data_IF_251982898524
#
_entry.id   IF_251982898524
#
_cell.length_a   1.000
_cell.length_b   1.000
_cell.length_c   1.000
_cell.angle_alpha   90.00
_cell.angle_beta   90.00
_cell.angle_gamma   90.00
#
_symmetry.space_group_name_H-M   'P 1'
#
loop_
_entity.id
_entity.type
_entity.pdbx_description
1 polymer ?
#
# COMPACT_ATOMS: atom_id res chain seq x y z
N UNK A 1 -17.42 18.01 13.61
CA UNK A 1 -17.16 18.67 11.79
C UNK A 1 -15.95 18.22 11.37
N UNK A 2 -16.26 16.86 9.96
CA UNK A 2 -15.34 16.61 9.62
C UNK A 2 -14.55 17.44 8.44
N UNK A 3 -13.37 17.62 8.83
CA UNK A 3 -12.53 19.04 8.22
C UNK A 3 -12.03 18.09 6.65
N UNK A 4 -12.17 18.63 5.60
CA UNK A 4 -11.28 17.51 4.26
C UNK A 4 -9.96 18.13 4.59
N UNK A 5 -9.00 17.23 4.99
CA UNK A 5 -7.93 17.30 4.60
C UNK A 5 -7.03 17.29 3.65
N UNK A 6 -6.43 18.58 3.47
CA UNK A 6 -5.54 18.15 1.88
C UNK A 6 -4.31 17.98 1.83
N UNK A 7 -4.19 17.34 0.42
CA UNK A 7 -3.11 16.22 0.43
C UNK A 7 -1.50 17.11 1.23
N UNK A 8 -1.71 18.12 1.31
CA UNK A 8 -0.45 18.95 1.43
C UNK A 8 -0.41 19.09 2.75
N UNK A 9 -1.90 19.16 3.41
CA UNK A 9 -1.68 19.82 4.65
C UNK A 9 -1.31 18.24 5.75
N UNK A 10 -1.78 17.07 5.43
CA UNK A 10 -1.21 16.04 5.58
C UNK A 10 0.01 15.92 5.69
N UNK A 11 1.04 16.15 4.84
CA UNK A 11 2.23 15.65 4.15
C UNK A 11 3.54 16.60 4.23
N UNK A 12 3.03 18.00 4.81
CA UNK A 12 3.91 19.16 4.61
C UNK A 12 5.39 18.90 5.64
N UNK A 13 5.36 17.86 6.48
CA UNK A 13 6.45 17.36 7.52
C UNK A 13 6.49 16.02 7.11
N UNK A 14 8.11 15.53 7.52
CA UNK A 14 8.34 14.36 8.00
C UNK A 14 8.02 13.95 9.60
N UNK A 15 6.99 13.19 9.51
CA UNK A 15 6.69 12.99 10.47
C UNK A 15 7.64 11.62 11.03
N UNK A 16 7.67 11.83 12.42
CA UNK A 16 8.33 10.63 12.87
C UNK A 16 8.02 10.00 13.17
N UNK A 17 6.68 9.62 12.62
CA UNK A 17 5.45 8.54 12.94
C UNK A 17 5.03 7.83 12.03
N UNK A 18 5.27 7.03 11.36
CA UNK A 18 5.16 5.56 10.35
C UNK A 18 3.43 5.92 10.50
N UNK A 19 2.89 5.40 11.99
CA UNK A 19 1.77 5.23 12.47
C UNK A 19 0.94 6.25 12.04
N UNK A 20 1.12 7.69 12.39
CA UNK A 20 0.13 8.80 12.07
C UNK A 20 -0.18 8.32 10.90
N UNK A 21 1.45 8.70 9.54
CA UNK A 21 0.93 8.79 8.41
C UNK A 21 -0.10 7.29 8.31
N UNK A 22 -0.27 6.00 8.67
CA UNK A 22 -0.84 5.46 8.22
C UNK A 22 -1.84 5.79 8.76
N UNK A 23 -2.46 6.04 10.14
CA UNK A 23 -3.63 7.01 10.02
C UNK A 23 -4.36 7.56 9.34
N UNK A 24 -3.41 8.72 9.01
CA UNK A 24 -4.34 9.75 7.97
C UNK A 24 -4.41 9.54 6.76
N UNK A 25 -3.90 8.71 5.99
CA UNK A 25 -4.36 8.01 5.34
C UNK A 25 -5.60 7.01 4.94
N UNK A 26 -5.37 6.26 5.85
CA UNK A 26 -6.72 5.44 6.43
C UNK A 26 -8.05 6.15 6.74
N UNK A 27 -7.79 7.27 7.47
CA UNK A 27 -9.01 8.17 7.26
C UNK A 27 -9.55 8.37 6.05
N UNK A 28 -8.98 8.94 5.27
CA UNK A 28 -8.63 9.53 3.75
C UNK A 28 -9.93 8.78 2.98
N UNK A 29 -9.80 7.21 2.84
CA UNK A 29 -10.70 6.19 2.47
C UNK A 29 -11.84 5.54 2.88
N UNK A 30 -11.80 5.63 4.22
CA UNK A 30 -12.47 5.18 5.01
C UNK A 30 -13.81 5.67 5.62
N UNK A 31 -13.53 7.10 5.20
CA UNK A 31 -14.66 8.29 5.24
C UNK A 31 -15.72 8.29 3.47
N UNK A 32 -16.68 8.16 3.53
CA UNK A 32 -17.33 8.44 2.85
C UNK A 32 -17.64 9.71 2.21
N UNK A 33 -16.61 10.46 1.32
CA UNK A 33 -16.56 11.70 0.54
C UNK A 33 -16.72 11.49 -0.87
N UNK A 34 -17.38 13.02 -1.46
CA UNK A 34 -17.19 12.78 -2.81
C UNK A 34 -16.24 12.17 -3.81
N UNK A 35 -15.05 12.85 -3.24
CA UNK A 35 -14.00 12.10 -3.82
C UNK A 35 -13.76 10.02 -3.74
N UNK A 36 -13.95 9.88 -2.44
CA UNK A 36 -14.38 8.16 -2.05
C UNK A 36 -15.41 7.49 -3.32
N UNK A 37 -16.69 8.29 -3.62
CA UNK A 37 -17.66 7.93 -4.75
C UNK A 37 -17.02 7.97 -5.83
N UNK A 38 -16.33 9.03 -6.46
CA UNK A 38 -15.76 9.16 -7.44
C UNK A 38 -14.62 7.62 -7.65
N UNK A 39 -13.74 7.52 -7.25
CA UNK A 39 -12.68 6.77 -6.85
C UNK A 39 -13.49 4.94 -7.30
N UNK A 40 -14.57 5.16 -6.41
CA UNK A 40 -15.73 3.70 -6.58
C UNK A 40 -15.90 3.40 -7.56
N UNK A 41 -15.94 4.55 -8.60
CA UNK A 41 -15.98 4.15 -9.85
C UNK A 41 -15.06 4.29 -11.24
N UNK A 42 -14.31 4.63 -10.57
CA UNK A 42 -13.40 4.78 -11.80
C UNK A 42 -12.16 4.09 -11.39
N UNK A 43 -11.74 3.38 -10.50
CA UNK A 43 -10.91 2.45 -10.11
C UNK A 43 -11.99 0.24 -10.58
N UNK A 44 -12.74 0.47 -10.84
CA UNK A 44 -13.25 -1.14 -10.96
C UNK A 44 -12.97 -0.86 -12.67
N UNK A 45 -13.80 0.40 -13.21
CA UNK A 45 -13.86 0.53 -14.59
C UNK A 45 -12.36 0.59 -15.30
N UNK A 46 -11.66 0.71 -14.81
CA UNK A 46 -9.99 0.93 -14.94
C UNK A 46 -9.79 -0.36 -15.01
N UNK A 47 -9.89 -1.09 -14.29
CA UNK A 47 -9.83 -2.80 -13.23
C UNK A 47 -9.76 -3.37 -14.84
N UNK A 48 -11.00 -3.39 -15.11
CA UNK A 48 -12.13 -4.48 -16.33
C UNK A 48 -11.16 -4.18 -17.45
N UNK A 49 -10.91 -2.59 -17.80
CA UNK A 49 -9.79 -2.30 -18.85
C UNK A 49 -8.73 -2.81 -18.80
N UNK A 50 -8.05 -2.92 -17.43
CA UNK A 50 -6.43 -3.87 -17.77
C UNK A 50 -6.75 -5.34 -17.61
N UNK A 51 -7.70 -5.96 -16.83
CA UNK A 51 -8.18 -7.08 -16.95
C UNK A 51 -7.84 -8.05 -18.36
N UNK A 52 -8.95 -7.38 -19.15
CA UNK A 52 -8.92 -7.21 -20.55
C UNK A 52 -7.27 -7.54 -21.24
N UNK A 53 -6.63 -6.76 -21.15
CA UNK A 53 -5.28 -6.75 -21.87
C UNK A 53 -4.52 -7.90 -21.16
N UNK A 54 -4.70 -7.67 -19.74
CA UNK A 54 -3.81 -9.03 -19.28
C UNK A 54 -3.56 -10.12 -19.30
N UNK A 55 -5.18 -10.60 -18.91
CA UNK A 55 -5.38 -11.76 -18.55
C UNK A 55 -6.38 -12.56 -19.77
N UNK A 56 -6.69 -11.80 -20.86
CA UNK A 56 -7.27 -12.63 -22.21
C UNK A 56 -6.51 -12.35 -23.52
N UNK A 57 -5.63 -11.32 -23.06
CA UNK A 57 -4.17 -11.17 -24.35
C UNK A 57 -2.68 -12.14 -23.91
N UNK A 58 -2.69 -11.84 -22.55
CA UNK A 58 -1.26 -12.43 -22.12
C UNK A 58 -0.45 -11.28 -22.71
N UNK A 59 -1.15 -10.40 -22.81
CA UNK A 59 -0.05 -8.80 -22.90
C UNK A 59 0.43 -8.64 -21.97
N UNK A 60 2.20 -8.66 -21.55
CA UNK A 60 2.48 -7.89 -20.70
C UNK A 60 3.81 -7.02 -21.47
N UNK A 61 4.50 -6.24 -20.13
CA UNK A 61 5.16 -5.08 -20.73
C UNK A 61 5.31 -4.35 -22.10
N UNK A 62 4.08 -4.22 -22.96
CA UNK A 62 3.66 -3.37 -24.08
C UNK A 62 3.11 -1.78 -23.84
N UNK A 63 3.89 -1.29 -24.62
CA UNK A 63 3.46 0.10 -24.56
C UNK A 63 1.64 0.73 -24.07
N UNK A 64 1.09 -0.30 -24.42
CA UNK A 64 -0.73 0.01 -24.04
C UNK A 64 -0.60 -0.75 -22.53
N UNK A 65 -0.37 -1.47 -22.16
CA UNK A 65 -0.11 -2.40 -20.79
C UNK A 65 0.65 -1.50 -19.81
N UNK A 66 1.59 -1.24 -20.08
CA UNK A 66 2.82 -0.02 -19.34
C UNK A 66 2.13 1.03 -19.33
N UNK A 67 1.20 1.94 -20.01
CA UNK A 67 -0.09 3.33 -20.06
C UNK A 67 -0.79 2.86 -18.81
N UNK A 68 -1.54 1.89 -18.86
CA UNK A 68 -2.57 0.94 -18.40
C UNK A 68 -2.26 0.83 -16.63
N UNK A 69 -0.91 -0.01 -16.95
CA UNK A 69 -0.13 0.15 -15.11
C UNK A 69 -0.17 1.32 -14.52
N UNK A 70 0.42 2.36 -15.37
CA UNK A 70 0.53 3.81 -14.89
C UNK A 70 -0.77 4.58 -14.47
N UNK A 71 -1.34 4.57 -15.17
CA UNK A 71 -2.60 4.61 -14.78
C UNK A 71 -3.79 4.24 -13.76
N UNK A 72 -3.08 2.81 -13.31
CA UNK A 72 -3.69 1.90 -12.40
C UNK A 72 -3.38 2.56 -10.88
N UNK A 73 -1.29 3.07 -10.85
CA UNK A 73 -0.95 3.21 -10.13
C UNK A 73 -1.36 4.86 -9.54
N UNK A 74 -1.71 5.65 -10.21
CA UNK A 74 -2.15 6.81 -9.90
C UNK A 74 -3.81 6.76 -9.26
N UNK A 75 -4.44 5.91 -9.73
CA UNK A 75 -5.75 5.36 -9.29
C UNK A 75 -5.48 4.98 -7.63
N UNK A 76 -4.96 4.00 -7.71
CA UNK A 76 -4.10 3.02 -5.98
C UNK A 76 -3.86 4.37 -5.14
N UNK A 77 -3.27 5.64 -5.82
CA UNK A 77 -2.70 6.67 -4.74
C UNK A 77 -3.56 7.34 -4.93
N UNK A 78 -4.56 7.79 -5.17
CA UNK A 78 -5.65 8.77 -5.07
C UNK A 78 -7.10 7.89 -4.70
N UNK A 79 -7.32 6.60 -4.42
CA UNK A 79 -8.18 5.92 -4.04
C UNK A 79 -7.28 6.04 -2.11
N UNK A 80 -6.42 5.05 -2.12
CA UNK A 80 -5.91 5.04 -0.69
C UNK A 80 -4.43 5.88 -0.65
N UNK A 81 -4.11 6.31 -0.64
CA UNK A 81 -2.80 7.41 -0.60
C UNK A 81 -2.80 9.12 -0.66
N UNK A 82 -4.50 9.51 -0.62
CA UNK A 82 -4.01 11.01 -0.69
C UNK A 82 -4.20 11.29 -1.97
N UNK A 83 -3.68 10.92 -3.10
CA UNK A 83 -2.66 11.26 -4.11
C UNK A 83 -1.06 11.37 -4.36
N UNK A 84 -0.53 10.75 -3.02
CA UNK A 84 0.71 11.08 -3.06
C UNK A 84 1.89 10.47 -3.52
N UNK A 85 1.91 9.07 -3.94
CA UNK A 85 2.50 8.42 -4.34
C UNK A 85 2.33 8.72 -6.18
N UNK A 86 1.24 8.96 -6.66
CA UNK A 86 0.88 9.19 -8.29
C UNK A 86 2.31 9.26 -9.05
N UNK A 87 3.19 10.05 -8.56
CA UNK A 87 4.43 10.65 -8.95
C UNK A 87 5.71 9.48 -9.07
N UNK A 88 5.49 8.69 -8.06
CA UNK A 88 6.61 7.94 -7.85
C UNK A 88 7.19 6.96 -9.13
N UNK A 89 8.16 6.57 -9.67
CA UNK A 89 8.47 6.15 -10.83
C UNK A 89 8.18 4.26 -10.59
N UNK A 90 7.10 4.11 -11.55
CA UNK A 90 6.89 2.82 -11.74
C UNK A 90 7.78 2.34 -12.72
N UNK A 91 7.91 0.86 -12.81
CA UNK A 91 8.06 -0.19 -13.70
C UNK A 91 8.70 -0.98 -13.72
N UNK A 92 8.33 -1.98 -15.18
CA UNK A 92 8.73 -3.86 -15.10
C UNK A 92 10.05 -4.15 -14.73
N UNK A 93 10.24 -4.87 -14.14
CA UNK A 93 11.09 -6.12 -13.69
C UNK A 93 11.01 -7.43 -14.28
N UNK A 94 11.11 -7.91 -15.03
CA UNK A 94 10.76 -9.48 -15.55
C UNK A 94 12.11 -10.45 -14.73
N UNK A 95 13.72 -10.05 -14.04
CA UNK A 95 14.16 -10.39 -13.75
C UNK A 95 13.67 -10.31 -11.78
N UNK A 96 12.81 -9.55 -10.99
CA UNK A 96 12.40 -9.58 -9.63
C UNK A 96 12.37 -10.94 -9.16
N UNK A 97 11.55 -12.11 -9.89
CA UNK A 97 11.49 -13.38 -9.57
C UNK A 97 12.56 -14.20 -9.24
N UNK A 98 13.51 -14.01 -10.23
CA UNK A 98 14.74 -14.68 -10.41
C UNK A 98 15.87 -14.17 -9.57
N UNK A 99 15.60 -12.80 -9.26
CA UNK A 99 17.10 -11.82 -8.38
C UNK A 99 16.35 -12.42 -6.94
N UNK A 100 15.01 -11.64 -6.32
CA UNK A 100 15.10 -11.82 -5.19
C UNK A 100 13.83 -12.22 -4.60
N UNK A 101 13.15 -13.08 -5.70
CA UNK A 101 11.49 -13.89 -5.63
C UNK A 101 10.51 -12.70 -5.00
N UNK A 102 10.73 -11.97 -4.91
CA UNK A 102 9.30 -10.93 -5.18
C UNK A 102 8.88 -10.67 -6.34
N UNK A 103 7.62 -10.27 -5.87
CA UNK A 103 6.42 -9.68 -6.74
C UNK A 103 6.76 -8.62 -7.30
N UNK A 104 7.35 -7.58 -6.32
CA UNK A 104 7.22 -6.09 -6.47
C UNK A 104 8.65 -5.64 -5.54
N UNK A 105 8.70 -4.73 -5.74
CA UNK A 105 10.36 -4.06 -5.03
C UNK A 105 9.93 -2.69 -5.04
N UNK A 106 10.20 -1.77 -4.03
CA UNK A 106 10.22 -0.59 -3.90
C UNK A 106 11.40 -0.35 -2.90
N UNK A 107 11.94 0.87 -3.40
CA UNK A 107 13.53 1.40 -2.95
C UNK A 107 13.69 2.57 -2.94
N UNK A 108 14.74 3.15 -2.30
CA UNK A 108 14.97 4.74 -2.20
C UNK A 108 14.28 5.04 -0.90
N UNK A 109 14.59 6.63 -0.81
CA UNK A 109 13.88 7.23 0.59
C UNK A 109 13.38 8.24 -0.11
N UNK A 110 12.38 9.03 0.57
CA UNK A 110 12.00 10.33 0.54
C UNK A 110 11.47 10.53 -1.27
N UNK A 111 12.17 12.05 -1.44
CA UNK A 111 11.87 11.81 -3.51
C UNK A 111 12.85 11.28 -4.29
N UNK A 112 13.74 10.08 -3.59
CA UNK A 112 14.52 9.08 -4.64
C UNK A 112 13.40 7.86 -4.79
N UNK A 113 12.38 7.64 -3.89
CA UNK A 113 11.63 6.26 -4.05
C UNK A 113 11.19 5.97 -5.70
N UNK A 114 11.23 4.92 -5.77
CA UNK A 114 10.94 3.95 -7.20
C UNK A 114 10.20 2.78 -6.54
N UNK A 115 9.33 2.54 -7.81
CA UNK A 115 8.71 0.89 -7.41
C UNK A 115 8.88 -0.07 -8.70
N UNK A 116 9.08 -1.05 -8.46
CA UNK A 116 9.52 -2.46 -9.92
C UNK A 116 8.72 -3.46 -9.73
N UNK A 117 7.87 -3.34 -10.91
CA UNK A 117 6.49 -4.86 -10.61
C UNK A 117 6.95 -5.84 -11.58
N UNK A 118 6.59 -7.06 -11.05
CA UNK A 118 7.48 -8.41 -11.90
C UNK A 118 6.14 -8.38 -13.10
N UNK A 119 5.86 -8.53 -13.78
CA UNK A 119 4.61 -8.67 -14.91
C UNK A 119 3.87 -10.34 -14.55
N UNK A 120 2.98 -10.16 -13.83
CA UNK A 120 2.30 -11.63 -13.58
C UNK A 120 0.84 -12.06 -14.33
N UNK A 121 0.84 -12.82 -14.53
CA UNK A 121 0.16 -13.64 -15.08
C UNK A 121 -1.47 -13.15 -15.06
N UNK A 122 -1.99 -12.26 -13.91
CA UNK A 122 -3.22 -11.95 -13.90
C UNK A 122 -3.32 -10.12 -13.63
N UNK A 123 -4.09 -9.55 -14.35
CA UNK A 123 -4.20 -8.23 -13.62
C UNK A 123 -4.89 -8.09 -12.17
N UNK A 124 -5.64 -9.14 -11.51
CA UNK A 124 -5.70 -9.13 -9.91
C UNK A 124 -4.32 -8.90 -8.95
N UNK A 125 -3.36 -10.26 -9.84
CA UNK A 125 -2.20 -10.25 -8.67
C UNK A 125 -1.15 -9.20 -9.05
N UNK A 126 -1.12 -8.39 -10.44
CA UNK A 126 -0.83 -6.55 -10.31
C UNK A 126 -1.22 -6.27 -9.73
N UNK A 127 -2.53 -5.57 -9.62
CA UNK A 127 -3.48 -5.19 -8.03
C UNK A 127 -2.99 -5.23 -7.04
N UNK A 128 -3.26 -6.21 -6.58
CA UNK A 128 -2.65 -6.66 -5.54
C UNK A 128 -1.00 -6.32 -4.75
N UNK A 129 -0.34 -6.51 -5.94
CA UNK A 129 1.41 -5.90 -5.80
C UNK A 129 1.40 -4.79 -5.90
N UNK A 130 0.67 -3.99 -6.84
CA UNK A 130 0.55 -2.40 -6.92
C UNK A 130 0.54 -1.70 -5.55
N UNK A 131 -0.91 -2.03 -5.08
CA UNK A 131 -1.22 -1.72 -3.91
C UNK A 131 0.11 -1.83 -2.12
N UNK A 132 0.61 -3.15 -2.73
CA UNK A 132 1.60 -3.63 -1.56
C UNK A 132 2.72 -2.84 -1.53
N UNK A 133 3.16 -2.65 -2.88
CA UNK A 133 4.54 -1.59 -3.11
C UNK A 133 3.77 0.25 -3.34
N UNK A 134 2.49 0.54 -3.00
CA UNK A 134 1.84 1.48 -3.00
C UNK A 134 2.15 1.71 -1.41
N UNK A 135 2.05 1.04 -0.10
CA UNK A 135 1.76 1.08 0.77
C UNK A 135 3.55 1.45 0.93
N UNK A 136 4.69 0.67 0.61
CA UNK A 136 5.73 0.49 0.99
C UNK A 136 6.49 2.58 0.46
N UNK A 137 6.08 2.66 -0.89
CA UNK A 137 6.48 3.77 -1.56
C UNK A 137 5.88 5.21 0.14
N UNK A 138 4.39 5.05 -0.10
CA UNK A 138 3.90 5.93 0.86
C UNK A 138 4.80 6.36 1.91
N UNK A 139 5.09 5.02 2.57
CA UNK A 139 5.93 5.07 4.38
C UNK A 139 7.30 5.55 4.12
N UNK A 140 7.68 5.10 2.91
CA UNK A 140 9.26 5.40 2.57
C UNK A 140 9.61 7.25 2.03
N UNK A 141 8.22 8.04 1.54
CA UNK A 141 8.52 9.15 0.94
C UNK A 141 8.15 10.00 1.85
N UNK A 142 7.52 9.19 2.88
CA UNK A 142 6.93 10.81 4.01
C UNK A 142 7.03 10.42 5.47
N UNK A 143 7.68 9.60 5.96
CA UNK A 143 8.33 9.16 7.20
C UNK A 143 9.87 9.67 7.08
N UNK A 144 10.81 9.88 8.51
CA UNK A 144 12.20 9.60 8.31
C UNK A 144 13.17 8.59 8.12
N UNK A 145 12.10 7.37 7.74
CA UNK A 145 12.23 5.95 7.06
C UNK A 145 13.55 5.01 8.55
N UNK A 146 12.89 6.05 9.68
CA UNK A 146 14.03 6.50 11.32
C UNK A 146 15.08 6.10 11.00
N UNK A 147 16.24 6.84 9.77
CA UNK A 147 17.07 6.77 9.76
C UNK A 147 17.89 8.18 9.46
N UNK A 148 17.19 9.24 8.67
CA UNK A 148 17.48 10.23 7.67
C UNK A 148 17.41 11.44 8.92
N UNK A 149 16.55 11.77 10.13
CA UNK A 149 16.57 12.64 10.82
C UNK A 149 17.79 12.42 11.43
N UNK A 150 18.52 11.35 11.92
CA UNK A 150 19.39 10.94 13.56
C UNK A 150 18.91 10.98 14.79
N UNK A 151 17.51 11.26 14.91
CA UNK A 151 16.71 11.29 16.32
C UNK A 151 16.70 9.69 17.08
N UNK A 152 17.12 9.87 17.92
CA UNK A 152 17.56 8.10 18.85
C UNK A 152 16.17 7.64 19.41
N UNK A 153 15.17 8.66 19.23
CA UNK A 153 13.55 8.15 19.68
C UNK A 153 13.33 7.33 18.07
N UNK A 154 13.32 8.48 17.28
CA UNK A 154 13.25 7.71 15.68
C UNK A 154 13.54 6.36 15.22
N UNK A 155 14.77 6.30 15.62
CA UNK A 155 16.15 4.88 15.21
C UNK A 155 15.41 4.32 16.00
N UNK A 156 14.96 4.48 17.25
CA UNK A 156 14.64 3.03 18.39
C UNK A 156 13.25 2.62 17.92
N UNK A 157 12.53 3.55 17.33
CA UNK A 157 11.11 2.70 16.86
C UNK A 157 10.86 2.33 15.25
N UNK A 158 11.71 2.45 14.53
CA UNK A 158 12.38 1.62 13.27
C UNK A 158 11.85 0.34 13.32
N UNK A 159 12.24 -0.30 14.05
CA UNK A 159 12.02 -2.23 13.96
C UNK A 159 10.81 -2.36 14.02
N UNK A 160 10.11 -1.58 15.16
CA UNK A 160 8.38 -1.56 15.44
C UNK A 160 7.62 -1.13 14.54
N UNK A 161 8.05 0.29 14.32
CA UNK A 161 6.81 0.97 13.26
C UNK A 161 6.96 0.55 11.51
N UNK A 162 8.56 0.23 11.14
CA UNK A 162 8.80 0.06 9.77
C UNK A 162 8.50 -1.30 9.10
N UNK A 163 9.46 -2.18 10.72
CA UNK A 163 9.90 -3.85 10.43
C UNK A 163 10.95 -3.99 9.79
N UNK A 164 11.28 -4.79 10.03
CA UNK A 164 12.69 -5.72 9.35
C UNK A 164 13.03 -5.55 8.20
N UNK A 165 11.92 -6.25 7.44
CA UNK A 165 11.35 -6.21 6.22
C UNK A 165 10.48 -5.17 5.63
N UNK A 166 10.34 -4.15 6.42
CA UNK A 166 9.47 -3.18 5.55
C UNK A 166 7.49 -3.03 6.11
N UNK A 167 7.62 -4.44 6.44
CA UNK A 167 5.88 -4.55 6.99
C UNK A 167 5.37 -4.66 8.54
N UNK A 168 6.36 -3.39 9.27
CA UNK A 168 6.17 -3.03 10.42
C UNK A 168 4.64 -2.85 10.87
N UNK A 169 4.30 -1.93 11.91
CA UNK A 169 2.85 -1.51 12.60
C UNK A 169 2.12 -0.90 11.09
N UNK A 170 2.66 0.13 10.96
CA UNK A 170 2.63 1.41 10.07
C UNK A 170 2.01 0.80 8.83
N UNK A 171 2.85 -0.56 7.98
CA UNK A 171 2.17 -1.07 6.90
C UNK A 171 1.41 -1.83 7.28
N UNK A 172 1.00 -2.58 8.22
CA UNK A 172 0.11 -3.64 8.16
C UNK A 172 -1.21 -3.13 9.04
N UNK A 173 -1.40 -1.62 9.24
CA UNK A 173 -2.07 -0.91 9.88
C UNK A 173 -2.89 -0.56 8.23
N UNK A 174 -1.83 -0.40 7.41
CA UNK A 174 -2.30 0.68 5.92
C UNK A 174 -3.02 -0.69 5.33
N UNK A 175 -2.43 -1.70 4.80
CA UNK A 175 -2.76 -3.19 4.63
C UNK A 175 -3.56 -3.41 4.80
N UNK A 176 -4.06 -3.57 6.26
CA UNK A 176 -5.45 -4.42 6.44
C UNK A 176 -6.61 -3.12 6.04
N UNK A 177 -6.71 -1.74 6.48
CA UNK A 177 -7.39 -0.99 6.08
C UNK A 177 -8.00 -1.09 4.51
N UNK A 178 -6.91 -1.30 3.38
CA UNK A 178 -6.50 -1.26 2.23
C UNK A 178 -7.29 -2.73 1.91
N UNK A 179 -7.09 -3.71 2.44
CA UNK A 179 -7.41 -4.86 1.79
C UNK A 179 -9.47 -5.06 2.54
N UNK A 180 -9.73 -4.43 3.39
CA UNK A 180 -10.97 -4.04 4.05
C UNK A 180 -11.67 -3.21 2.80
N UNK A 181 -10.81 -1.81 2.56
CA UNK A 181 -11.98 -0.98 1.99
C UNK A 181 -11.65 -1.75 0.16
N UNK A 182 -11.00 -2.41 -0.29
CA UNK A 182 -11.10 -2.58 -1.62
C UNK A 182 -12.58 -3.57 -1.58
N UNK A 183 -12.92 -4.37 -0.96
CA UNK A 183 -14.19 -4.83 -1.34
C UNK A 183 -15.28 -3.64 -1.64
N UNK A 184 -15.54 -2.44 -0.84
CA UNK A 184 -15.95 -1.56 -1.37
C UNK A 184 -16.00 -0.60 -3.02
N UNK A 185 -14.36 -0.61 -3.26
CA UNK A 185 -14.00 -0.09 -4.45
C UNK A 185 -13.92 -0.78 -5.52
N UNK A 186 -13.60 -2.24 -5.07
CA UNK A 186 -13.37 -2.73 -6.34
C UNK A 186 -14.51 -4.04 -6.52
N UNK A 187 -15.43 -4.40 -5.34
CA UNK A 187 -16.03 -5.86 -5.13
C UNK A 187 -15.44 -7.02 -5.14
N UNK A 188 -14.04 -6.95 -4.75
CA UNK A 188 -13.16 -7.80 -4.32
C UNK A 188 -12.55 -7.72 -3.54
N UNK A 189 -12.49 -7.94 -2.10
CA UNK A 189 -11.05 -7.83 -1.49
C UNK A 189 -9.50 -8.11 -1.94
N UNK A 190 -8.94 -7.28 -2.06
CA UNK A 190 -7.18 -7.14 -2.58
C UNK A 190 -6.77 -8.14 -1.62
N UNK A 191 -5.29 -8.85 -1.73
CA UNK A 191 -4.72 -9.62 -1.05
C UNK A 191 -3.20 -9.26 -0.66
N UNK A 192 -2.94 -8.08 0.02
CA UNK A 192 -1.48 -7.54 0.21
C UNK A 192 -0.61 -8.46 0.69
N UNK A 193 -0.79 -9.94 1.28
CA UNK A 193 -0.25 -10.59 1.71
C UNK A 193 0.32 -9.98 2.87
N UNK A 194 -0.68 -9.78 3.79
CA UNK A 194 -0.25 -9.03 5.34
C UNK A 194 -0.20 -9.79 6.50
N UNK A 195 -1.02 -10.78 6.32
CA UNK A 195 -0.95 -12.14 6.76
C UNK A 195 0.48 -12.62 6.98
N UNK A 196 1.00 -13.16 5.76
CA UNK A 196 2.19 -13.82 5.49
C UNK A 196 3.70 -12.74 6.07
N UNK A 197 3.34 -11.33 5.93
CA UNK A 197 4.52 -10.25 5.70
C UNK A 197 4.31 -10.23 7.28
N UNK A 198 3.27 -10.18 8.35
CA UNK A 198 3.40 -10.30 9.80
C UNK A 198 3.89 -11.35 10.43
N UNK A 199 3.88 -12.00 9.68
CA UNK A 199 4.68 -13.69 10.16
C UNK A 199 5.76 -13.49 10.11
N UNK A 200 6.24 -12.71 9.49
CA UNK A 200 7.95 -12.65 9.23
C UNK A 200 8.70 -11.57 10.21
N UNK A 201 7.57 -10.86 10.85
CA UNK A 201 7.72 -9.85 11.75
C UNK A 201 7.16 -10.18 13.63
N UNK A 202 6.99 -11.34 13.27
CA UNK A 202 6.38 -12.06 14.65
C UNK A 202 6.86 -11.36 15.71
N UNK A 203 8.16 -11.10 16.00
CA UNK A 203 9.23 -10.27 17.49
C UNK A 203 8.27 -9.17 17.77
N UNK A 204 8.31 -8.26 16.58
CA UNK A 204 7.51 -7.03 16.59
C UNK A 204 6.27 -6.99 17.03
N UNK A 205 5.09 -7.51 16.86
CA UNK A 205 3.63 -7.58 17.22
C UNK A 205 3.58 -8.36 17.86
N UNK A 206 4.07 -9.19 18.85
CA UNK A 206 3.81 -9.66 20.05
C UNK A 206 3.69 -8.66 21.04
N UNK A 207 3.75 -8.01 21.06
CA UNK A 207 3.34 -6.49 22.20
C UNK A 207 1.67 -6.65 22.08
N UNK A 208 1.13 -7.52 22.74
CA UNK A 208 -0.80 -7.68 22.86
C UNK A 208 -1.08 -6.58 22.85
N UNK A 209 -0.96 -5.45 23.84
CA UNK A 209 -0.88 -4.08 23.42
C UNK A 209 -1.14 -3.63 22.48
N UNK A 210 -0.41 -3.85 21.35
CA UNK A 210 -0.34 -2.91 20.01
C UNK A 210 -1.93 -3.47 19.16
N UNK A 211 -1.96 -5.20 19.29
CA UNK A 211 -2.73 -5.57 18.96
C UNK A 211 -4.38 -5.15 18.94
N UNK A 212 -4.49 -4.97 20.18
CA UNK A 212 -5.48 -4.35 20.91
C UNK A 212 -6.20 -2.98 20.15
N UNK A 213 -4.98 -2.14 20.66
CA UNK A 213 -4.82 -0.68 20.63
C UNK A 213 -4.60 -0.28 18.90
N UNK A 214 -4.38 -1.04 17.86
CA UNK A 214 -4.00 -0.32 16.77
C UNK A 214 -4.60 -0.93 15.92
N UNK A 215 -5.19 -2.29 16.01
CA UNK A 215 -6.15 -3.27 15.07
C UNK A 215 -7.43 -3.58 16.09
N UNK A 216 -8.03 -3.28 16.89
CA UNK A 216 -9.56 -3.33 17.14
C UNK A 216 -9.73 -5.00 17.76
N UNK A 217 -8.31 -5.33 18.10
CA UNK A 217 -8.74 -7.01 18.81
C UNK A 217 -8.34 -8.08 17.58
N UNK A 218 -7.86 -7.52 16.11
CA UNK A 218 -8.18 -8.12 14.84
C UNK A 218 -6.16 -8.52 14.86
N UNK A 219 -5.86 -9.89 15.49
CA UNK A 219 -4.68 -10.45 14.56
C UNK A 219 -4.36 -10.39 13.55
N UNK A 220 -2.98 -9.38 12.91
CA UNK A 220 -2.67 -9.20 11.79
C UNK A 220 -2.07 -10.00 11.23
N UNK A 221 -1.71 -11.23 11.62
CA UNK A 221 -0.69 -12.21 11.40
C UNK A 221 -2.05 -13.22 10.99
N UNK A 222 -3.18 -12.75 10.66
CA UNK A 222 -4.70 -13.61 10.61
C UNK A 222 -4.91 -12.81 9.03
N UNK A 223 -5.56 -13.78 8.34
CA UNK A 223 -6.17 -13.26 7.15
C UNK A 223 -7.51 -12.61 7.86
N UNK A 224 -8.52 -11.84 7.09
CA UNK A 224 -9.49 -11.04 7.81
C UNK A 224 -10.60 -12.32 6.57
N UNK A 225 -11.55 -12.55 8.07
CA UNK A 225 -12.18 -13.70 7.36
C UNK A 225 -13.57 -13.01 6.33
N UNK A 226 -13.16 -13.76 5.81
CA UNK A 226 -14.74 -13.17 4.33
C UNK A 226 -16.06 -12.81 5.10
N UNK A 227 -16.63 -11.74 5.05
CA UNK A 227 -18.13 -11.93 5.54
C UNK A 227 -19.00 -12.72 5.40
N UNK A 228 -18.81 -13.82 4.43
CA UNK A 228 -19.89 -14.24 3.59
C UNK A 228 -19.36 -15.52 3.30
N UNK A 229 -18.05 -16.38 4.05
CA UNK A 229 -17.35 -17.61 4.59
C UNK A 229 -17.11 -18.10 6.17
#
# INVERSE_FOLDING_TARGET
>A
MNTHLEPSEVLLYQSHHPISLAEAAIASFDTKTPRSAQMAQQLPAWFLKFQRQVDQKGEHTTELTTQLMREGWALVSKTFFLDSVSDVPVSWDSNLLSRSGSRGETSGVGQAVMVKLYPYKTARMLLNTMAHEAAHAFISMYSCHNEVCGDAACVKEKGVSMGVKGHGLAWNMLAMAIERASEVFLDFRLDLGRASSSRDEHELLDRDHAVEALFGGVDPRRDIPHPNH
#
